data_IF_736431587999
#
_entry.id   IF_736431587999
#
_cell.length_a   1.000
_cell.length_b   1.000
_cell.length_c   1.000
_cell.angle_alpha   90.00
_cell.angle_beta   90.00
_cell.angle_gamma   90.00
#
_symmetry.space_group_name_H-M   'P 1'
#
loop_
_entity.id
_entity.type
_entity.pdbx_description
1 polymer ?
#
# COMPACT_ATOMS: atom_id res chain seq x y z
N UNK A 1 -7.33 18.03 0.98
CA UNK A 1 -8.08 17.77 1.73
C UNK A 1 -7.59 18.50 3.25
N UNK A 2 -7.90 19.44 4.32
CA UNK A 2 -7.89 20.26 5.71
C UNK A 2 -8.77 18.88 6.76
N UNK A 3 -7.70 18.25 7.10
CA UNK A 3 -8.36 17.29 8.44
C UNK A 3 -7.94 18.34 10.08
N UNK A 4 -9.09 18.57 10.45
CA UNK A 4 -9.41 19.06 11.83
C UNK A 4 -9.63 17.46 12.63
N UNK A 5 -8.49 17.55 13.82
CA UNK A 5 -8.82 16.63 14.20
C UNK A 5 -8.85 17.16 15.90
N UNK A 6 -10.33 16.13 16.58
CA UNK A 6 -10.56 16.64 17.84
C UNK A 6 -9.96 15.83 18.26
N UNK A 7 -9.76 16.77 20.04
CA UNK A 7 -9.40 16.21 21.12
C UNK A 7 -9.59 15.19 21.17
N UNK A 8 -9.06 13.83 22.13
CA UNK A 8 -9.20 12.81 22.55
C UNK A 8 -10.43 13.09 24.26
N UNK A 9 -11.14 12.24 24.38
CA UNK A 9 -11.88 12.91 25.40
C UNK A 9 -10.96 12.48 26.45
N UNK A 10 -10.42 12.03 27.09
CA UNK A 10 -9.08 11.92 28.15
C UNK A 10 -7.86 12.44 27.78
N UNK A 11 -7.67 13.46 27.14
CA UNK A 11 -6.78 14.11 26.99
C UNK A 11 -6.22 15.15 27.86
N UNK A 12 -5.12 14.80 28.72
CA UNK A 12 -4.75 15.90 29.69
C UNK A 12 -4.05 16.94 29.12
N UNK A 13 -3.85 18.39 29.82
CA UNK A 13 -3.53 19.61 29.98
C UNK A 13 -2.01 19.31 29.42
N UNK A 14 -1.26 18.72 30.11
CA UNK A 14 0.22 18.47 28.97
C UNK A 14 0.21 17.57 27.95
N UNK A 15 -0.81 16.43 27.78
CA UNK A 15 -0.98 16.13 26.01
C UNK A 15 -1.48 17.43 24.88
N UNK A 16 -1.90 18.09 25.49
CA UNK A 16 -2.60 19.16 24.45
C UNK A 16 -1.90 19.53 23.24
N UNK A 17 -0.90 20.02 24.02
CA UNK A 17 0.41 20.76 23.46
C UNK A 17 1.34 19.65 22.37
N UNK A 18 1.16 18.80 22.53
CA UNK A 18 2.01 17.83 21.67
C UNK A 18 0.84 17.30 20.60
N UNK A 19 -0.66 17.09 21.02
CA UNK A 19 -1.98 17.05 19.98
C UNK A 19 -1.81 18.24 19.32
N UNK A 20 -2.10 19.31 19.78
CA UNK A 20 -1.90 20.76 18.80
C UNK A 20 -1.04 20.73 17.87
N UNK A 21 -0.07 20.44 17.75
CA UNK A 21 1.12 20.36 16.57
C UNK A 21 0.70 19.26 15.28
N UNK A 22 -0.40 18.67 16.03
CA UNK A 22 -0.48 17.73 14.37
C UNK A 22 -2.19 17.78 14.75
N UNK A 23 -2.87 18.15 15.60
CA UNK A 23 -4.12 18.49 15.33
C UNK A 23 -4.70 18.78 13.94
N UNK A 24 -3.91 19.84 13.11
CA UNK A 24 -4.57 20.32 11.83
C UNK A 24 -3.15 19.64 10.55
N UNK A 25 -3.58 19.29 9.70
CA UNK A 25 -2.82 18.87 8.58
C UNK A 25 -3.68 18.85 7.32
N UNK A 26 -2.82 19.10 6.42
CA UNK A 26 -3.12 18.52 4.78
C UNK A 26 -2.69 17.39 4.65
N UNK A 27 -3.73 16.54 4.31
CA UNK A 27 -3.52 15.04 3.13
C UNK A 27 -3.89 15.64 2.03
N UNK A 28 -2.67 15.34 1.23
CA UNK A 28 -2.30 14.93 0.04
C UNK A 28 -3.55 13.62 -0.72
N UNK A 29 -4.22 14.42 -1.19
CA UNK A 29 -4.86 12.75 -1.84
C UNK A 29 -4.08 12.11 -2.58
N UNK A 30 -3.47 10.60 -2.37
CA UNK A 30 -2.62 9.80 -3.14
C UNK A 30 -3.66 9.64 -4.35
N UNK A 31 -3.09 9.82 -5.72
CA UNK A 31 -3.56 9.53 -6.81
C UNK A 31 -3.43 7.87 -7.19
N UNK A 32 -4.65 7.52 -7.73
CA UNK A 32 -4.36 6.30 -8.55
C UNK A 32 -3.67 6.60 -9.72
N UNK A 33 -2.26 5.70 -10.02
CA UNK A 33 -1.59 5.71 -11.14
C UNK A 33 -1.68 4.69 -12.22
N UNK A 34 -1.43 4.69 -13.27
CA UNK A 34 -1.83 4.05 -14.69
C UNK A 34 -0.41 4.18 -15.30
N UNK A 35 0.09 2.91 -14.93
CA UNK A 35 1.89 2.71 -15.33
C UNK A 35 2.02 1.66 -16.18
N UNK A 36 3.08 2.16 -17.15
CA UNK A 36 3.07 1.06 -18.28
C UNK A 36 4.52 0.77 -18.05
N UNK A 37 5.20 -0.98 -18.70
CA UNK A 37 6.46 -1.21 -18.86
C UNK A 37 7.41 -1.25 -17.48
N UNK A 38 6.44 -1.60 -16.16
CA UNK A 38 7.19 -1.66 -15.53
C UNK A 38 7.91 -2.82 -14.26
N UNK A 39 8.50 -2.40 -13.98
CA UNK A 39 9.79 -3.61 -12.72
C UNK A 39 8.68 -3.33 -11.31
N UNK A 40 8.25 -4.56 -10.39
CA UNK A 40 7.68 -4.41 -9.54
C UNK A 40 8.47 -5.45 -8.34
N UNK A 41 9.02 -5.81 -7.18
CA UNK A 41 9.59 -6.01 -6.41
C UNK A 41 8.68 -6.97 -5.68
N UNK A 42 8.86 -7.89 -5.33
CA UNK A 42 8.35 -8.39 -4.07
C UNK A 42 7.96 -7.65 -2.70
N UNK A 43 8.73 -6.40 -2.49
CA UNK A 43 8.54 -5.62 -1.24
C UNK A 43 7.51 -4.62 -1.86
N UNK A 44 6.84 -4.59 -3.05
CA UNK A 44 5.73 -3.41 -3.80
C UNK A 44 6.61 -2.32 -4.00
N UNK A 45 8.05 -2.23 -4.55
CA UNK A 45 8.70 -1.11 -4.66
C UNK A 45 8.51 -0.95 -6.84
N UNK A 46 8.45 -0.29 -7.05
CA UNK A 46 7.83 -0.02 -8.44
C UNK A 46 9.57 0.77 -9.20
N UNK A 47 10.15 0.81 -10.31
CA UNK A 47 10.76 0.71 -10.62
C UNK A 47 10.24 1.22 -12.34
N UNK A 48 10.66 2.49 -12.58
CA UNK A 48 10.38 2.53 -14.45
C UNK A 48 11.62 3.01 -15.25
N UNK A 49 12.03 2.57 -15.84
CA UNK A 49 13.32 2.95 -16.51
C UNK A 49 14.71 2.99 -15.72
N UNK A 50 14.11 1.98 -15.23
CA UNK A 50 15.62 1.69 -14.08
C UNK A 50 15.46 3.14 -12.83
N UNK A 51 14.62 3.65 -12.89
CA UNK A 51 14.14 5.12 -12.14
C UNK A 51 13.24 4.72 -10.93
N UNK A 52 13.23 4.20 -9.09
CA UNK A 52 12.33 4.04 -8.34
C UNK A 52 11.80 5.10 -8.20
N UNK A 53 10.31 4.31 -8.65
CA UNK A 53 9.23 5.63 -8.15
C UNK A 53 8.73 5.44 -6.64
N UNK A 54 9.47 6.91 -5.96
CA UNK A 54 9.29 7.13 -4.52
C UNK A 54 7.65 7.06 -4.07
N UNK A 55 6.86 7.04 -4.64
CA UNK A 55 5.62 6.93 -4.03
C UNK A 55 5.11 5.43 -4.24
N UNK A 56 6.15 4.63 -4.63
CA UNK A 56 5.72 2.76 -4.02
C UNK A 56 5.58 2.39 -3.03
N UNK A 57 6.81 3.23 -2.21
CA UNK A 57 7.23 3.27 -0.44
C UNK A 57 6.56 4.32 0.21
N UNK A 58 6.46 3.95 1.26
CA UNK A 58 6.33 4.93 2.69
C UNK A 58 6.69 6.17 2.43
N UNK A 59 6.03 7.28 2.08
CA UNK A 59 6.61 8.56 1.67
C UNK A 59 6.88 9.15 3.08
N UNK A 60 8.25 8.92 3.67
CA UNK A 60 8.74 9.03 4.88
C UNK A 60 9.02 10.65 5.19
N UNK A 61 7.94 11.63 4.90
CA UNK A 61 8.24 13.06 5.48
C UNK A 61 8.29 13.23 6.50
N UNK A 62 8.39 12.62 7.82
CA UNK A 62 8.43 12.71 9.07
C UNK A 62 10.24 12.68 9.07
N UNK A 63 10.21 13.62 9.14
CA UNK A 63 11.81 14.53 9.45
C UNK A 63 12.10 13.71 11.07
N UNK A 64 11.44 13.16 11.79
CA UNK A 64 12.09 12.86 12.99
C UNK A 64 11.83 11.45 13.24
N UNK A 65 11.91 10.67 12.12
CA UNK A 65 11.78 9.13 12.16
C UNK A 65 13.09 8.23 11.42
N UNK A 66 14.75 8.89 11.99
CA UNK A 66 15.61 8.59 11.11
C UNK A 66 15.78 7.11 10.97
N UNK A 67 15.38 6.31 11.79
CA UNK A 67 16.15 5.22 11.52
C UNK A 67 15.24 4.54 10.90
N UNK A 68 13.60 4.17 11.26
CA UNK A 68 13.20 3.72 9.75
C UNK A 68 13.05 4.33 8.32
N UNK A 69 13.52 5.46 8.56
CA UNK A 69 13.87 5.93 7.10
C UNK A 69 14.90 5.61 6.43
N UNK A 70 15.90 5.50 6.93
CA UNK A 70 17.55 4.17 6.80
C UNK A 70 17.19 3.28 6.10
N UNK A 71 16.63 2.44 7.32
CA UNK A 71 16.36 0.98 7.00
C UNK A 71 15.02 0.99 5.12
N UNK A 72 13.87 1.78 5.38
CA UNK A 72 13.32 1.96 4.01
C UNK A 72 14.02 2.22 2.91
N UNK A 73 15.00 3.29 2.72
CA UNK A 73 15.74 3.36 1.53
C UNK A 73 17.00 2.66 1.67
N UNK A 74 17.77 1.76 2.68
CA UNK A 74 18.24 0.91 2.11
C UNK A 74 17.68 0.06 1.42
N UNK A 75 16.44 -0.62 1.79
CA UNK A 75 15.82 -1.98 1.40
C UNK A 75 15.65 -1.39 -0.12
N UNK A 76 14.96 -0.33 -0.24
CA UNK A 76 15.04 0.57 -1.70
C UNK A 76 16.02 0.34 -2.48
N UNK A 77 16.70 1.31 -1.92
CA UNK A 77 18.66 1.08 -2.92
C UNK A 77 18.94 -0.32 -3.24
N UNK A 78 18.96 -0.98 -2.26
CA UNK A 78 19.20 -2.54 -2.50
C UNK A 78 18.60 -3.42 -3.27
N UNK A 79 17.32 -3.27 -3.25
CA UNK A 79 16.08 -3.47 -4.59
C UNK A 79 16.45 -2.96 -5.70
N UNK A 80 16.95 -1.58 -5.77
CA UNK A 80 17.34 -0.74 -7.61
C UNK A 80 18.49 -1.62 -7.90
N UNK A 81 19.60 -1.79 -6.97
CA UNK A 81 20.68 -2.61 -7.77
C UNK A 81 21.00 -3.77 -7.75
N UNK A 82 19.54 -4.63 -7.62
CA UNK A 82 19.48 -5.93 -7.95
C UNK A 82 18.61 -5.77 -9.14
N UNK A 83 17.67 -4.84 -9.26
CA UNK A 83 17.19 -4.78 -10.60
C UNK A 83 17.97 -4.68 -11.84
N UNK A 84 19.09 -3.79 -11.27
CA UNK A 84 20.01 -2.82 -12.14
C UNK A 84 20.47 -3.72 -12.46
N UNK A 85 21.35 -4.36 -11.70
CA UNK A 85 22.46 -5.36 -11.83
C UNK A 85 22.53 -6.88 -11.90
N UNK A 86 21.55 -6.88 -11.09
CA UNK A 86 21.14 -9.00 -11.09
C UNK A 86 20.49 -9.36 -11.91
N UNK A 87 21.36 -9.32 -13.27
CA UNK A 87 21.40 -10.18 -14.51
C UNK A 87 20.74 -11.45 -13.68
N UNK A 88 20.71 -12.03 -12.74
CA UNK A 88 20.45 -13.55 -12.00
C UNK A 88 19.30 -13.95 -11.59
N UNK A 89 18.05 -12.49 -10.96
CA UNK A 89 16.97 -12.71 -10.68
C UNK A 89 16.07 -13.21 -11.63
N UNK A 90 15.28 -14.20 -10.86
CA UNK A 90 13.90 -14.14 -11.59
C UNK A 90 13.06 -13.35 -11.75
N UNK A 91 12.96 -13.03 -12.89
CA UNK A 91 12.00 -11.98 -13.60
C UNK A 91 10.55 -12.79 -14.36
N UNK A 92 9.50 -12.65 -13.59
CA UNK A 92 8.34 -13.18 -14.60
C UNK A 92 7.76 -11.70 -15.14
N UNK A 93 7.62 -12.45 -16.66
CA UNK A 93 6.99 -11.01 -17.57
C UNK A 93 5.20 -11.11 -17.92
N UNK A 94 4.81 -10.61 -16.96
CA UNK A 94 3.28 -10.30 -17.10
C UNK A 94 2.84 -9.32 -18.21
N UNK A 95 1.97 -9.77 -18.92
CA UNK A 95 1.40 -9.23 -20.35
C UNK A 95 -0.49 -9.49 -20.29
N UNK A 96 -0.33 -8.64 -21.08
CA UNK A 96 -2.18 -8.94 -21.33
C UNK A 96 -2.98 -8.33 -20.49
N UNK A 97 -2.88 -8.61 -19.44
CA UNK A 97 -3.43 -7.65 -18.61
C UNK A 97 -3.20 -6.94 -17.56
N UNK A 98 -4.39 -6.24 -17.19
CA UNK A 98 -3.92 -4.90 -15.96
C UNK A 98 -3.80 -5.39 -14.49
N UNK A 99 -2.88 -5.42 -14.20
CA UNK A 99 -2.52 -5.64 -12.58
C UNK A 99 -2.58 -4.55 -11.62
N UNK A 100 -2.84 -4.69 -10.52
CA UNK A 100 -3.20 -4.02 -9.22
C UNK A 100 -2.04 -4.22 -8.37
N UNK A 101 -1.09 -3.52 -7.70
CA UNK A 101 -0.86 -3.22 -6.88
C UNK A 101 -1.05 -2.26 -5.72
N UNK A 102 -0.99 -2.83 -4.54
CA UNK A 102 -1.52 -2.33 -3.02
C UNK A 102 -0.94 -2.13 -1.93
N UNK A 103 -0.03 -2.96 -1.95
CA UNK A 103 1.12 -3.61 -1.15
C UNK A 103 2.75 -2.94 -0.75
N UNK A 104 3.07 -2.57 0.52
CA UNK A 104 4.30 -2.30 -0.11
C UNK A 104 5.46 -2.90 0.99
N UNK A 105 6.60 -2.68 1.26
CA UNK A 105 7.43 -3.95 2.25
C UNK A 105 7.08 -4.13 3.61
N UNK A 106 6.00 -3.43 4.49
CA UNK A 106 5.87 -3.87 5.56
C UNK A 106 4.49 -4.27 5.88
N UNK A 107 4.30 -5.53 6.01
CA UNK A 107 2.69 -6.14 6.66
C UNK A 107 3.25 -6.56 8.06
N UNK A 108 1.75 -5.96 8.93
CA UNK A 108 1.51 -6.31 10.01
C UNK A 108 -0.37 -6.06 9.71
N UNK A 109 -0.87 -6.68 10.40
CA UNK A 109 -2.65 -6.44 10.65
C UNK A 109 -2.88 -5.00 10.69
N UNK A 110 -2.76 -4.52 11.18
CA UNK A 110 -2.58 -2.58 11.46
C UNK A 110 -2.75 -2.10 9.69
N UNK A 111 -1.35 -2.24 9.43
CA UNK A 111 -1.24 -1.71 7.60
C UNK A 111 -2.00 -2.59 6.74
N UNK A 112 -2.17 -3.97 6.75
CA UNK A 112 -3.29 -4.07 6.26
C UNK A 112 -4.59 -3.86 6.04
N UNK A 113 -5.23 -3.45 7.39
CA UNK A 113 -6.33 -2.93 7.43
C UNK A 113 -6.63 -1.20 6.84
N UNK A 114 -5.51 -0.55 7.61
CA UNK A 114 -5.76 1.03 7.68
C UNK A 114 -5.02 1.32 6.31
N UNK A 115 -3.85 0.53 5.37
CA UNK A 115 -3.49 1.29 4.10
C UNK A 115 -3.97 0.38 3.25
N UNK A 116 -3.62 -0.84 3.24
CA UNK A 116 -4.08 -1.94 2.08
C UNK A 116 -5.31 -2.08 1.44
N UNK A 117 -6.64 -2.60 2.33
CA UNK A 117 -7.48 -2.51 1.94
C UNK A 117 -8.35 -1.44 1.77
N UNK A 118 -7.95 -0.17 2.24
CA UNK A 118 -8.05 1.07 2.00
C UNK A 118 -7.94 1.47 0.44
N UNK A 119 -6.31 1.18 -0.01
CA UNK A 119 -6.62 1.21 -1.34
C UNK A 119 -7.25 0.10 -2.52
N UNK A 120 -7.36 -0.82 -2.15
CA UNK A 120 -8.38 -1.58 -2.71
C UNK A 120 -9.52 -1.22 -2.74
N UNK A 121 -10.20 -0.36 -1.44
CA UNK A 121 -11.95 -0.17 -1.55
C UNK A 121 -11.48 1.14 -2.47
N UNK A 122 -10.25 1.95 -2.58
CA UNK A 122 -10.54 2.85 -3.25
C UNK A 122 -10.47 3.03 -4.85
N UNK A 123 -9.65 1.88 -5.36
CA UNK A 123 -9.54 1.48 -6.44
C UNK A 123 -10.86 0.76 -6.90
N UNK A 124 -11.79 -0.01 -6.21
CA UNK A 124 -12.82 -0.32 -6.77
C UNK A 124 -13.94 0.61 -6.72
N UNK A 125 -13.84 2.03 -5.85
CA UNK A 125 -14.93 2.91 -6.00
C UNK A 125 -14.89 3.93 -7.18
N UNK A 126 -13.33 4.06 -7.88
CA UNK A 126 -13.12 4.79 -8.54
C UNK A 126 -12.80 4.23 -9.90
N UNK A 127 -12.48 3.09 -9.87
CA UNK A 127 -12.00 1.89 -11.24
C UNK A 127 -13.29 1.00 -11.75
N UNK A 128 -13.42 0.00 -10.52
CA UNK A 128 -14.01 -1.19 -10.02
C UNK A 128 -12.66 -1.82 -10.37
N UNK A 129 -13.17 -3.25 -9.67
CA UNK A 129 -12.24 -4.25 -10.19
C UNK A 129 -12.51 -5.27 -10.62
N UNK A 130 -13.36 -5.12 -11.96
CA UNK A 130 -13.34 -6.33 -12.92
C UNK A 130 -12.03 -5.90 -13.82
N UNK A 131 -11.66 -6.66 -13.99
CA UNK A 131 -10.89 -7.10 -15.15
C UNK A 131 -9.50 -6.98 -14.11
N UNK A 132 -9.45 -6.45 -13.04
CA UNK A 132 -7.97 -6.54 -12.43
C UNK A 132 -7.42 -7.57 -12.47
N UNK A 133 -6.55 -8.10 -11.66
CA UNK A 133 -5.48 -8.90 -11.12
C UNK A 133 -4.57 -8.31 -9.88
N UNK A 134 -4.84 -8.56 -8.81
CA UNK A 134 -4.49 -7.97 -7.43
C UNK A 134 -3.01 -8.83 -7.29
N UNK A 135 -1.77 -8.19 -7.46
CA UNK A 135 -0.30 -8.39 -7.17
C UNK A 135 -0.45 -8.46 -5.44
N UNK A 136 0.17 -9.37 -4.74
CA UNK A 136 0.96 -10.01 -3.25
C UNK A 136 1.68 -10.70 -3.15
N UNK A 137 2.85 -10.86 -2.30
CA UNK A 137 3.45 -11.87 -2.10
C UNK A 137 3.06 -13.32 -1.70
N UNK A 138 4.25 -13.79 -2.18
CA UNK A 138 3.03 -15.77 -1.85
C UNK A 138 2.74 -16.12 -0.09
N UNK A 139 3.80 -15.34 0.10
CA UNK A 139 3.98 -15.90 1.76
C UNK A 139 2.84 -15.01 2.88
N UNK A 140 2.19 -14.48 1.84
CA UNK A 140 0.49 -13.66 2.60
C UNK A 140 -0.59 -13.99 2.00
N UNK A 141 -0.37 -15.10 1.06
CA UNK A 141 -1.52 -15.66 0.89
C UNK A 141 -1.65 -16.81 2.02
N UNK A 142 -0.91 -17.56 2.90
CA UNK A 142 -1.52 -17.70 4.09
C UNK A 142 -1.98 -17.21 5.53
N UNK A 143 -2.02 -15.96 5.26
CA UNK A 143 -2.18 -15.60 6.64
C UNK A 143 -3.75 -15.29 6.48
N UNK A 144 -4.45 -15.82 7.55
CA UNK A 144 -5.93 -16.48 7.59
C UNK A 144 -6.85 -14.86 7.13
N UNK A 145 -5.91 -13.52 7.87
CA UNK A 145 -7.04 -12.52 7.94
C UNK A 145 -6.90 -11.67 6.52
N UNK A 146 -6.08 -12.26 5.75
CA UNK A 146 -5.96 -11.47 4.03
C UNK A 146 -6.43 -12.87 3.32
N UNK A 147 -6.39 -13.91 3.61
CA UNK A 147 -7.19 -14.85 2.64
C UNK A 147 -8.72 -14.51 3.07
N UNK A 148 -9.23 -14.27 3.91
CA UNK A 148 -10.77 -14.02 4.46
C UNK A 148 -10.80 -12.52 3.68
N UNK A 149 -10.56 -11.88 4.34
CA UNK A 149 -10.80 -10.42 3.94
C UNK A 149 -10.50 -10.24 2.13
N UNK A 150 -9.37 -10.65 1.41
CA UNK A 150 -9.57 -10.79 0.01
C UNK A 150 -10.41 -11.64 -0.46
N UNK A 151 -10.96 -12.21 -0.28
CA UNK A 151 -12.02 -12.97 -0.48
C UNK A 151 -13.47 -12.19 -0.71
N UNK A 152 -13.60 -11.38 0.29
CA UNK A 152 -14.92 -10.97 0.33
C UNK A 152 -14.85 -9.73 -0.88
N UNK A 153 -13.63 -9.35 -1.68
CA UNK A 153 -13.53 -8.51 -3.07
C UNK A 153 -13.60 -9.65 -4.13
N UNK A 154 -13.23 -10.57 -4.00
CA UNK A 154 -13.82 -11.65 -5.43
C UNK A 154 -13.07 -10.84 -6.29
N UNK A 155 -11.34 -10.44 -6.31
CA UNK A 155 -10.38 -10.28 -7.16
C UNK A 155 -10.01 -11.24 -7.73
N UNK A 156 -9.65 -11.45 -8.92
CA UNK A 156 -8.46 -11.95 -9.28
C UNK A 156 -7.31 -11.75 -8.62
N UNK A 157 -6.46 -13.01 -8.19
CA UNK A 157 -5.22 -12.79 -7.42
C UNK A 157 -4.19 -13.91 -8.30
N UNK A 158 -2.72 -13.01 -8.05
CA UNK A 158 -1.77 -13.14 -8.42
C UNK A 158 -0.54 -12.84 -7.51
N UNK A 159 -0.26 -14.70 -7.25
CA UNK A 159 0.96 -14.46 -5.87
C UNK A 159 2.31 -14.40 -6.68
N UNK A 160 2.90 -13.45 -6.46
CA UNK A 160 4.65 -12.96 -6.56
C UNK A 160 5.32 -14.22 -5.49
N UNK A 161 6.02 -15.03 -6.36
CA UNK A 161 6.73 -16.00 -5.95
C UNK A 161 8.42 -15.12 -4.88
N UNK A 162 8.18 -15.69 -3.70
CA UNK A 162 9.62 -15.01 -3.12
C UNK A 162 10.66 -15.00 -4.01
N UNK A 163 11.32 -13.88 -3.63
CA UNK A 163 12.41 -13.46 -4.51
C UNK A 163 12.65 -13.56 -5.81
N UNK A 164 11.29 -13.01 -6.48
CA UNK A 164 10.89 -12.82 -7.54
C UNK A 164 10.64 -11.63 -8.05
N UNK A 165 11.21 -10.83 -9.40
CA UNK A 165 10.64 -9.70 -9.62
C UNK A 165 9.73 -9.78 -11.08
N UNK A 166 8.65 -9.08 -11.00
CA UNK A 166 7.79 -9.15 -11.87
C UNK A 166 8.39 -7.83 -13.24
N UNK A 167 7.79 -7.62 -14.13
CA UNK A 167 8.36 -7.46 -15.51
C UNK A 167 6.34 -7.15 -15.95
N UNK A 168 5.72 -5.87 -15.79
CA UNK A 168 4.46 -5.57 -15.87
C UNK A 168 3.95 -4.28 -16.98
N UNK A 169 3.36 -4.92 -17.81
CA UNK A 169 3.23 -4.25 -19.08
C UNK A 169 2.06 -3.35 -18.59
N UNK A 170 1.10 -3.35 -18.28
CA UNK A 170 0.04 -2.25 -17.22
C UNK A 170 -0.18 -2.61 -15.83
N UNK A 171 -0.01 -1.72 -15.31
CA UNK A 171 0.18 -2.02 -13.34
C UNK A 171 -1.04 -0.39 -13.34
N UNK A 172 -1.82 -0.36 -12.42
CA UNK A 172 -2.57 0.40 -11.61
C UNK A 172 -1.87 0.09 -10.00
N UNK A 173 -1.39 1.35 -9.58
CA UNK A 173 -0.68 1.75 -8.23
C UNK A 173 -1.78 2.79 -7.36
N UNK A 174 -2.26 2.70 -6.72
CA UNK A 174 -2.99 3.56 -5.54
C UNK A 174 -1.20 3.98 -4.79
N UNK A 175 -1.16 5.10 -4.78
CA UNK A 175 0.20 6.15 -4.21
C UNK A 175 -0.23 5.32 -2.92
N UNK A 176 1.29 5.51 -1.99
CA UNK A 176 1.23 5.93 -0.50
C UNK A 176 1.14 7.04 0.07
N UNK A 177 0.21 6.97 1.30
CA UNK A 177 0.16 8.05 2.12
C UNK A 177 1.69 8.57 2.31
N UNK A 178 2.08 9.70 1.95
CA UNK A 178 2.98 10.73 2.67
C UNK A 178 3.27 10.32 4.58
N UNK A 179 1.97 10.11 5.03
CA UNK A 179 2.01 9.70 6.59
C UNK A 179 1.42 8.61 6.94
N UNK A 180 2.05 7.68 7.86
CA UNK A 180 1.61 6.13 8.12
C UNK A 180 0.45 6.04 9.36
N UNK A 181 0.60 7.36 9.72
CA UNK A 181 -0.23 7.67 10.89
C UNK A 181 -1.27 8.20 11.09
N UNK A 182 -1.97 8.52 9.58
CA UNK A 182 -2.83 9.42 9.36
C UNK A 182 -4.00 8.97 8.35
N UNK A 183 -4.86 8.08 9.19
CA UNK A 183 -6.22 7.48 7.83
C UNK A 183 -7.26 8.17 7.89
N UNK A 184 -7.87 8.04 6.45
CA UNK A 184 -9.03 8.59 6.90
C UNK A 184 -10.01 8.05 7.07
N UNK A 185 -10.90 8.23 7.60
CA UNK A 185 -12.19 7.51 8.78
C UNK A 185 -12.84 7.32 7.19
N UNK A 186 -13.41 8.32 6.67
CA UNK A 186 -14.43 7.77 5.81
C UNK A 186 -13.99 6.60 4.88
N UNK A 187 -12.65 6.37 4.72
CA UNK A 187 -12.31 4.89 3.93
C UNK A 187 -11.98 4.02 4.67
N UNK A 188 -11.63 4.01 6.18
CA UNK A 188 -11.84 2.99 7.37
C UNK A 188 -13.13 2.29 7.40
N UNK A 189 -13.96 3.66 7.30
CA UNK A 189 -15.83 3.18 7.83
C UNK A 189 -16.03 2.41 6.57
N UNK A 190 -15.33 2.65 5.17
CA UNK A 190 -16.28 1.37 4.01
C UNK A 190 -15.97 0.17 4.19
N UNK A 191 -14.52 0.16 4.59
CA UNK A 191 -13.90 -1.08 4.73
C UNK A 191 -14.70 -1.89 5.77
N UNK A 192 -14.34 -1.20 7.13
CA UNK A 192 -15.15 -1.69 8.28
C UNK A 192 -16.83 -2.60 7.93
N UNK A 193 -17.30 -1.35 7.19
CA UNK A 193 -18.89 -1.83 7.05
C UNK A 193 -19.00 -3.19 5.97
N UNK A 194 -18.38 -2.96 4.85
CA UNK A 194 -17.84 -4.03 3.83
C UNK A 194 -17.70 -5.53 5.12
N UNK A 195 -16.75 -5.67 5.74
CA UNK A 195 -16.34 -6.72 6.36
C UNK A 195 -17.41 -7.10 7.30
N UNK A 196 -18.10 -6.37 8.08
CA UNK A 196 -19.34 -6.29 9.14
C UNK A 196 -20.45 -7.14 8.27
N UNK A 197 -20.50 -6.60 6.84
CA UNK A 197 -21.86 -7.17 6.13
C UNK A 197 -21.47 -8.33 5.72
N UNK A 198 -20.25 -9.07 5.44
CA UNK A 198 -19.83 -10.44 5.34
C UNK A 198 -20.11 -10.92 6.37
N UNK A 199 -19.36 -10.76 7.52
CA UNK A 199 -19.43 -10.96 8.76
C UNK A 199 -20.73 -11.66 9.52
N UNK A 200 -21.64 -10.92 8.70
CA UNK A 200 -23.17 -11.18 9.03
C UNK A 200 -24.21 -12.18 8.24
N UNK A 201 -23.30 -12.99 7.08
CA UNK A 201 -24.02 -13.66 6.37
C UNK A 201 -23.27 -14.83 6.37
N UNK A 202 -22.38 -15.34 7.45
CA UNK A 202 -21.59 -16.36 7.74
C UNK A 202 -21.98 -16.76 9.12
#
# INVERSE_FOLDING_TARGET
>A
MKIHNQYPINIIESEKKIFDKVKDYIIEVPQIRKLKNVFVTNNGFVLKNGILNTRSGLNLKSKNDHTFYFSYWKTAFEQYLVCKFGKSLPSISLKDNTYLLIHSKWLNYSFWITEYLQRLTRVEKEIGLKNLILLYPEEWGEIPYIKETLNIFQIEKFRIPSGCHLFIENLIFPEVREITSYFNPEHIQVVRNRLLLEAKKS
#
